data_IF_031273985964
#
_entry.id   IF_031273985964
#
_cell.length_a   1.000
_cell.length_b   1.000
_cell.length_c   1.000
_cell.angle_alpha   90.00
_cell.angle_beta   90.00
_cell.angle_gamma   90.00
#
_symmetry.space_group_name_H-M   'P 1'
#
loop_
_entity.id
_entity.type
_entity.pdbx_description
1 polymer ?
#
# COMPACT_ATOMS: atom_id res chain seq x y z
N UNK A 1 6.78 5.32 -14.34
CA UNK A 1 6.20 4.54 -12.87
C UNK A 1 7.56 4.03 -12.46
N UNK A 2 8.42 4.49 -11.53
CA UNK A 2 9.60 3.73 -10.53
C UNK A 2 9.20 2.37 -10.51
N UNK A 3 9.99 1.76 -10.14
CA UNK A 3 10.15 -0.09 -9.79
C UNK A 3 9.80 -0.29 -8.52
N UNK A 4 10.34 0.88 -7.36
CA UNK A 4 9.94 0.76 -6.40
C UNK A 4 8.26 0.86 -5.90
N UNK A 5 7.69 2.01 -6.81
CA UNK A 5 6.19 1.92 -6.07
C UNK A 5 5.74 1.08 -7.28
N UNK A 6 5.92 0.20 -8.21
CA UNK A 6 5.26 -0.50 -8.50
C UNK A 6 5.07 -1.86 -7.44
N UNK A 7 6.07 -1.75 -6.52
CA UNK A 7 6.70 -3.22 -5.48
C UNK A 7 5.58 -2.95 -4.48
N UNK A 8 5.56 -1.39 -4.48
CA UNK A 8 4.95 -1.33 -2.97
C UNK A 8 3.50 -1.15 -3.38
N UNK A 9 2.81 -0.91 -4.70
CA UNK A 9 1.51 -1.50 -5.31
C UNK A 9 0.86 -3.01 -4.93
N UNK A 10 2.54 -3.67 -4.95
CA UNK A 10 1.79 -4.79 -5.07
C UNK A 10 2.23 -5.41 -4.04
N UNK A 11 2.62 -5.06 -2.74
CA UNK A 11 2.70 -5.68 -1.54
C UNK A 11 1.24 -4.92 -0.78
N UNK A 12 1.05 -3.50 -1.12
CA UNK A 12 -0.26 -2.94 -0.63
C UNK A 12 -1.55 -3.94 -1.10
N UNK A 13 -1.55 -3.98 -2.28
CA UNK A 13 -2.52 -5.11 -2.69
C UNK A 13 -2.72 -6.44 -2.20
N UNK A 14 -1.16 -7.35 -1.74
CA UNK A 14 -1.09 -8.55 -1.20
C UNK A 14 -1.31 -8.70 0.05
N UNK A 15 -1.21 -7.17 0.82
CA UNK A 15 -1.59 -7.12 2.04
C UNK A 15 -3.27 -6.89 2.43
N UNK A 16 -3.86 -6.24 2.05
CA UNK A 16 -5.17 -6.23 1.59
C UNK A 16 -5.69 -7.30 1.41
N UNK A 17 -5.22 -8.18 0.04
CA UNK A 17 -6.21 -9.19 0.25
C UNK A 17 -5.94 -10.55 1.13
N UNK A 18 -5.28 -10.75 1.63
CA UNK A 18 -4.87 -11.32 2.95
C UNK A 18 -5.47 -10.84 4.20
N UNK A 19 -5.95 -9.74 4.44
CA UNK A 19 -6.56 -9.19 5.48
C UNK A 19 -7.93 -9.43 4.79
N UNK A 20 -8.30 -9.37 3.92
CA UNK A 20 -10.13 -9.99 3.48
C UNK A 20 -10.18 -10.96 3.73
N UNK A 21 -9.18 -12.05 3.43
CA UNK A 21 -9.39 -13.51 3.52
C UNK A 21 -9.43 -13.77 4.80
N UNK A 22 -8.67 -12.85 5.76
CA UNK A 22 -8.59 -13.70 7.39
C UNK A 22 -9.62 -13.23 8.23
N UNK A 23 -10.56 -12.24 7.35
CA UNK A 23 -11.78 -11.50 7.84
C UNK A 23 -11.29 -10.39 8.78
N UNK A 24 -10.17 -9.80 8.55
CA UNK A 24 -9.86 -8.56 9.17
C UNK A 24 -10.23 -7.39 8.46
N UNK A 25 -10.12 -5.91 9.30
CA UNK A 25 -10.67 -5.07 8.48
C UNK A 25 -9.65 -4.71 7.88
N UNK A 26 -10.05 -5.07 6.20
CA UNK A 26 -9.12 -4.57 5.45
C UNK A 26 -8.77 -3.03 5.49
N UNK A 27 -7.78 -2.31 5.83
CA UNK A 27 -7.53 -0.98 5.81
C UNK A 27 -6.31 -0.30 5.12
N UNK A 28 -6.38 0.13 3.70
CA UNK A 28 -5.47 0.80 3.20
C UNK A 28 -3.95 1.59 3.63
N UNK A 29 -4.89 2.66 4.37
CA UNK A 29 -4.49 3.72 4.92
C UNK A 29 -3.48 3.28 6.10
N UNK A 30 -4.00 1.96 7.07
CA UNK A 30 -3.09 1.17 8.08
C UNK A 30 -1.69 0.48 7.28
N UNK A 31 -2.30 -0.01 6.93
CA UNK A 31 -1.53 -0.72 5.74
C UNK A 31 0.19 0.18 5.44
N UNK A 32 -0.58 1.44 4.73
CA UNK A 32 0.61 2.44 4.02
C UNK A 32 1.21 3.26 5.33
N UNK A 33 0.97 3.01 6.11
CA UNK A 33 1.40 3.79 7.54
C UNK A 33 2.18 3.31 8.33
N UNK A 34 2.08 1.61 8.45
CA UNK A 34 3.00 0.52 8.33
C UNK A 34 3.99 0.94 7.76
N UNK A 35 3.97 0.34 6.32
CA UNK A 35 5.22 0.32 5.64
C UNK A 35 5.94 1.69 5.41
N UNK A 36 5.21 3.12 5.91
CA UNK A 36 6.23 4.57 5.91
C UNK A 36 6.96 4.23 7.59
N UNK A 37 5.84 3.74 8.67
CA UNK A 37 6.73 3.53 10.12
C UNK A 37 8.00 2.80 10.20
N UNK A 38 8.02 1.50 9.05
CA UNK A 38 9.28 0.79 8.88
C UNK A 38 10.53 1.09 7.42
N UNK A 39 10.05 2.68 7.12
CA UNK A 39 11.26 2.95 5.83
C UNK A 39 11.84 4.17 6.25
N UNK A 40 12.56 4.35 5.59
CA UNK A 40 13.57 5.96 5.27
C UNK A 40 12.50 6.69 5.01
N UNK A 41 12.43 8.04 5.31
CA UNK A 41 11.82 9.42 5.00
C UNK A 41 12.38 9.55 3.79
N UNK A 42 12.67 9.42 2.75
CA UNK A 42 13.02 9.08 1.29
C UNK A 42 12.32 8.30 0.26
N UNK A 43 11.53 7.64 0.96
CA UNK A 43 10.54 6.42 0.76
C UNK A 43 9.29 6.77 0.85
N UNK A 44 8.88 7.64 1.52
CA UNK A 44 7.65 8.07 2.25
C UNK A 44 6.86 8.52 0.80
N UNK A 45 7.34 9.53 -0.38
CA UNK A 45 6.55 9.95 -1.56
C UNK A 45 6.18 8.41 -2.40
N UNK A 46 7.05 8.00 -2.30
CA UNK A 46 6.98 6.62 -3.13
C UNK A 46 5.52 5.31 -2.63
N UNK A 47 5.72 5.09 -1.17
CA UNK A 47 4.24 4.89 -1.00
C UNK A 47 3.10 5.55 -0.87
N UNK A 48 3.24 6.95 -0.67
CA UNK A 48 2.03 7.79 -0.66
C UNK A 48 1.75 7.74 -2.19
N UNK A 49 2.31 7.33 -3.53
CA UNK A 49 2.13 7.56 -4.60
C UNK A 49 1.48 6.03 -5.08
N UNK A 50 2.32 4.98 -4.49
CA UNK A 50 1.97 3.74 -4.12
C UNK A 50 -0.12 3.52 -3.77
N UNK A 51 -0.16 4.25 -2.31
CA UNK A 51 -1.42 4.22 -1.54
C UNK A 51 -2.47 4.73 -3.07
N UNK A 52 -2.20 6.15 -3.66
CA UNK A 52 -3.19 6.55 -4.51
C UNK A 52 -3.54 5.53 -5.92
N UNK A 53 -2.08 4.83 -6.49
CA UNK A 53 -2.52 3.94 -7.22
C UNK A 53 -3.82 2.71 -7.00
N UNK A 54 -3.58 1.98 -5.63
CA UNK A 54 -4.12 1.21 -5.26
C UNK A 54 -5.43 1.49 -4.84
N UNK A 55 -5.83 2.67 -4.56
CA UNK A 55 -7.37 3.65 -3.69
C UNK A 55 -7.69 3.29 -5.35
N UNK A 56 -7.20 3.82 -6.75
CA UNK A 56 -7.84 4.53 -7.18
C UNK A 56 -8.23 2.94 -8.16
N UNK A 57 -7.42 1.85 -7.83
CA UNK A 57 -8.15 0.40 -8.49
C UNK A 57 -8.90 -0.46 -7.50
N UNK A 58 -9.30 0.35 -6.60
CA UNK A 58 -10.35 -0.26 -5.41
C UNK A 58 -11.74 0.30 -5.97
N UNK A 59 -11.49 1.61 -6.39
CA UNK A 59 -12.91 2.27 -6.31
C UNK A 59 -13.38 2.40 -7.89
N UNK A 60 -12.02 2.47 -8.85
CA UNK A 60 -12.23 2.51 -10.60
C UNK A 60 -12.84 0.69 -11.08
#
# INVERSE_FOLDING_TARGET
MNTQIKNYVAQMEAQLMADMTEAKEANLYEIASLMIADEDMTQFANVCQAYEVVKHHLVG
#
